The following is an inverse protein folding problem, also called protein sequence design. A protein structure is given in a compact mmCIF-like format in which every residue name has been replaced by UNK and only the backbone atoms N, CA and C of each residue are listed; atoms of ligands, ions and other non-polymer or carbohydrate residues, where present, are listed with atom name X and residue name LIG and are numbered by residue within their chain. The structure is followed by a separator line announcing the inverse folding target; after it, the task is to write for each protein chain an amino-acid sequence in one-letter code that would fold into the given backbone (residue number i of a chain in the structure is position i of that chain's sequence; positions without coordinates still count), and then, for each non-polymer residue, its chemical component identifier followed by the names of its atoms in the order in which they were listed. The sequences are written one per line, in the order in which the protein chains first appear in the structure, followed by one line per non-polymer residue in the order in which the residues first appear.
data_IF_630991208038
#
_entry.id   IF_630991208038
#
_cell.length_a   1.000
_cell.length_b   1.000
_cell.length_c   1.000
_cell.angle_alpha   90.00
_cell.angle_beta   90.00
_cell.angle_gamma   90.00
#
_symmetry.space_group_name_H-M   'P 1'
#
loop_
_entity.id
_entity.type
_entity.pdbx_description
1 polymer ?
#
# COMPACT_ATOMS: atom_id res chain seq x y z
N UNK A 1 -5.05 5.53 10.51
CA UNK A 1 -4.10 6.97 10.60
C UNK A 1 -3.62 7.23 9.30
N UNK A 2 -3.69 8.58 8.90
CA UNK A 2 -3.05 9.02 7.30
C UNK A 2 -1.79 9.23 7.87
N UNK A 3 -0.80 8.89 6.97
CA UNK A 3 0.33 8.86 7.30
C UNK A 3 1.02 10.60 6.45
N UNK A 4 1.56 11.30 7.80
CA UNK A 4 1.26 12.83 6.75
C UNK A 4 2.47 13.05 6.47
N UNK A 5 3.70 12.21 6.38
CA UNK A 5 4.88 13.01 5.89
C UNK A 5 6.03 11.84 5.12
N UNK A 6 7.23 11.98 4.67
CA UNK A 6 7.46 11.50 3.67
C UNK A 6 8.08 9.82 4.37
N UNK A 7 8.59 10.17 5.68
CA UNK A 7 9.22 9.02 6.24
C UNK A 7 7.90 8.13 6.72
N UNK A 8 6.60 8.60 7.41
CA UNK A 8 5.62 7.60 7.73
C UNK A 8 5.25 6.47 6.28
N UNK A 9 5.18 7.02 5.55
CA UNK A 9 4.68 6.15 4.11
C UNK A 9 6.00 5.53 3.29
N UNK A 10 6.94 5.77 3.85
CA UNK A 10 8.40 5.36 3.29
C UNK A 10 7.89 3.71 4.02
N UNK A 11 8.05 4.05 5.43
CA UNK A 11 7.69 2.84 6.51
C UNK A 11 6.95 1.90 6.54
N UNK A 12 5.60 2.71 5.94
CA UNK A 12 4.72 1.45 5.54
C UNK A 12 4.67 0.66 3.99
N UNK A 13 5.46 1.78 3.06
CA UNK A 13 5.62 0.68 1.78
C UNK A 13 6.59 -0.37 1.93
N UNK A 14 7.97 -0.22 3.19
CA UNK A 14 8.77 -1.36 3.63
C UNK A 14 7.74 -2.49 4.52
N UNK A 15 6.98 -1.79 5.09
CA UNK A 15 6.23 -3.08 5.99
C UNK A 15 5.31 -3.81 4.84
N UNK A 16 4.94 -3.32 3.88
CA UNK A 16 4.15 -3.99 2.95
C UNK A 16 4.90 -4.89 1.89
N UNK A 17 6.59 -4.41 1.97
CA UNK A 17 7.12 -5.14 0.80
C UNK A 17 7.75 -6.44 1.98
N UNK A 18 7.79 -6.29 2.72
CA UNK A 18 8.57 -7.43 4.24
C UNK A 18 7.34 -8.36 4.26
N UNK A 19 5.78 -7.91 4.32
CA UNK A 19 4.87 -9.01 4.35
C UNK A 19 4.75 -9.05 2.93
N UNK A 20 4.96 -9.09 1.57
CA UNK A 20 4.80 -9.64 0.16
C UNK A 20 6.25 -10.74 0.40
N UNK A 21 7.54 -10.12 0.50
CA UNK A 21 8.42 -11.42 0.58
C UNK A 21 7.91 -12.20 1.84
N UNK A 22 7.82 -12.14 2.73
CA UNK A 22 7.36 -13.58 3.81
C UNK A 22 6.31 -13.99 3.21
N UNK A 23 5.32 -13.57 2.97
CA UNK A 23 4.34 -13.86 1.90
C UNK A 23 4.78 -15.12 1.12
N UNK A 24 5.49 -14.66 0.15
CA UNK A 24 6.25 -15.43 -0.72
C UNK A 24 6.75 -16.85 -0.61
N UNK A 25 7.55 -16.38 0.62
CA UNK A 25 8.56 -17.51 1.38
C UNK A 25 7.74 -18.89 1.55
N UNK A 26 5.97 -18.66 2.23
CA UNK A 26 5.19 -18.75 2.92
C UNK A 26 3.87 -20.11 2.04
N UNK A 27 4.50 -20.93 1.35
CA UNK A 27 3.27 -22.03 0.62
C UNK A 27 1.91 -21.83 0.61
N UNK A 28 1.65 -21.59 2.30
CA UNK A 28 0.02 -21.58 3.03
C UNK A 28 -0.48 -19.84 2.61
N UNK A 29 0.26 -19.14 2.15
CA UNK A 29 -0.26 -17.98 1.97
C UNK A 29 -0.96 -17.98 0.76
N UNK A 30 -1.63 -17.10 0.80
CA UNK A 30 -2.73 -17.32 -1.10
C UNK A 30 -1.39 -15.92 -1.37
N UNK A 31 -1.61 -16.18 -2.60
CA UNK A 31 -0.72 -15.28 -3.96
C UNK A 31 -1.54 -13.83 -3.87
N UNK A 32 -2.89 -13.83 -3.70
CA UNK A 32 -3.33 -12.99 -3.83
C UNK A 32 -2.92 -11.68 -3.13
N UNK A 33 -3.08 -12.46 -1.44
CA UNK A 33 -2.46 -11.34 -0.42
C UNK A 33 -0.99 -10.79 -0.74
N UNK A 34 -0.12 -11.95 -0.80
CA UNK A 34 1.37 -11.27 -1.78
C UNK A 34 1.09 -10.36 -2.86
N UNK A 35 0.00 -10.79 -3.94
CA UNK A 35 0.41 -9.61 -4.50
C UNK A 35 -0.32 -8.50 -4.34
N UNK A 36 -1.39 -8.16 -3.22
CA UNK A 36 -1.69 -7.00 -2.62
C UNK A 36 -0.87 -6.40 -2.12
N UNK A 37 -0.41 -6.68 -0.88
CA UNK A 37 0.95 -6.08 0.05
C UNK A 37 1.97 -5.78 -1.44
N UNK A 38 2.39 -6.28 -2.28
CA UNK A 38 3.29 -5.88 -3.41
C UNK A 38 2.81 -4.66 -3.66
N UNK A 39 1.84 -4.21 -4.49
CA UNK A 39 0.75 -3.32 -5.05
C UNK A 39 0.57 -2.21 -4.08
N UNK A 40 0.45 -2.65 -2.91
CA UNK A 40 0.74 -1.27 -1.68
C UNK A 40 2.00 -0.99 -1.13
N UNK A 41 2.86 -1.82 -1.65
CA UNK A 41 4.54 -1.35 -1.14
C UNK A 41 4.87 -0.38 -2.04
N UNK A 42 4.14 -0.19 -3.56
CA UNK A 42 4.47 0.10 -4.50
C UNK A 42 4.00 1.53 -4.34
N UNK A 43 2.76 1.73 -4.15
CA UNK A 43 1.25 2.61 -4.12
C UNK A 43 2.10 3.33 -2.95
N UNK A 44 2.88 2.85 -1.93
CA UNK A 44 3.09 3.78 -0.40
C UNK A 44 4.11 4.84 -0.57
N UNK A 45 4.77 4.08 -1.50
CA UNK A 45 6.59 4.72 -2.46
C UNK A 45 6.22 5.60 -2.77
N UNK A 46 4.69 5.53 -3.99
CA UNK A 46 5.06 6.49 -4.98
C UNK A 46 4.34 7.57 -3.98
N UNK A 47 3.06 7.50 -3.28
CA UNK A 47 3.08 8.48 -2.10
C UNK A 47 4.05 9.61 -1.43
N UNK A 48 4.95 8.61 -1.04
CA UNK A 48 6.30 9.19 -0.28
C UNK A 48 6.30 10.59 -1.43
N UNK A 49 6.75 9.57 -3.21
CA UNK A 49 7.53 10.72 -3.79
C UNK A 49 6.60 11.86 -4.38
N UNK A 50 5.50 11.55 -3.93
CA UNK A 50 4.33 13.31 -4.05
C UNK A 50 4.53 13.94 -3.00
N UNK A 51 4.16 13.54 -1.87
CA UNK A 51 4.60 13.79 -0.32
C UNK A 51 5.94 14.75 -0.77
N UNK A 52 7.03 14.25 -1.16
CA UNK A 52 8.25 14.82 -0.77
C UNK A 52 8.19 15.83 -2.26
N UNK A 53 7.76 15.94 -2.98
CA UNK A 53 7.73 16.81 -4.36
C UNK A 53 6.13 18.13 -4.13
N UNK A 54 5.88 17.54 -2.63
CA UNK A 54 4.55 18.65 -2.37
C UNK A 54 3.27 18.87 -3.36
N UNK A 55 3.47 17.39 -4.28
CA UNK A 55 2.04 17.47 -4.99
C UNK A 55 0.80 16.56 -4.28
N UNK A 56 -0.36 17.27 -4.34
CA UNK A 56 -1.45 17.00 -4.01
C UNK A 56 -1.69 15.78 -4.81
N UNK A 57 -2.04 14.60 -4.06
CA UNK A 57 -3.24 13.78 -5.09
C UNK A 57 -4.04 13.41 -4.37
N UNK A 58 -5.17 13.32 -5.36
CA UNK A 58 -6.85 12.87 -4.55
C UNK A 58 -6.56 11.64 -3.68
N UNK A 59 -7.46 11.67 -2.84
CA UNK A 59 -8.24 10.51 -2.07
C UNK A 59 -8.81 9.94 -2.78
N UNK A 60 -8.23 8.89 -3.80
CA UNK A 60 -8.90 7.94 -4.13
C UNK A 60 -9.47 6.77 -3.10
N UNK A 61 -10.92 7.38 -1.89
CA UNK A 61 -11.39 6.38 -1.66
C UNK A 61 -12.95 6.08 -2.25
N UNK A 62 -12.76 5.63 -3.11
CA UNK A 62 -13.30 4.99 -4.03
C UNK A 62 -13.77 3.36 -3.76
N UNK A 63 -14.52 3.41 -2.50
CA UNK A 63 -15.36 2.07 -1.34
C UNK A 63 -16.27 2.35 -2.70
N UNK A 64 -16.72 1.94 -3.91
CA UNK A 64 -17.79 1.53 -4.56
C UNK A 64 -18.63 0.94 -3.67
N UNK A 65 -19.70 1.33 -2.66
CA UNK A 65 -20.81 0.49 -2.00
C UNK A 65 -21.19 -0.30 -2.80
N UNK A 66 -21.02 -1.49 -3.00
CA UNK A 66 -21.79 -2.40 -3.88
C UNK A 66 -23.44 -2.91 -2.70
N UNK A 67 -24.67 -2.51 -3.73
CA UNK A 67 -25.29 -2.71 -2.55
C UNK A 67 -25.71 -4.21 -2.91
N UNK A 68 -25.65 -4.55 -1.64
CA UNK A 68 -26.19 -6.02 -1.13
C UNK A 68 -27.67 -6.17 -1.98
N UNK A 69 -27.67 -6.82 -3.06
CA UNK A 69 -28.98 -7.72 -3.01
C UNK A 69 -29.38 -8.72 -1.86
#
# INVERSE_FOLDING_TARGET
MNPGDVRDWLEQAHGDLRYAKLGRADRTILLNLVGFHAQQAVAKAIKALLVKHRLDFPKTHDSQQFPVC
#
